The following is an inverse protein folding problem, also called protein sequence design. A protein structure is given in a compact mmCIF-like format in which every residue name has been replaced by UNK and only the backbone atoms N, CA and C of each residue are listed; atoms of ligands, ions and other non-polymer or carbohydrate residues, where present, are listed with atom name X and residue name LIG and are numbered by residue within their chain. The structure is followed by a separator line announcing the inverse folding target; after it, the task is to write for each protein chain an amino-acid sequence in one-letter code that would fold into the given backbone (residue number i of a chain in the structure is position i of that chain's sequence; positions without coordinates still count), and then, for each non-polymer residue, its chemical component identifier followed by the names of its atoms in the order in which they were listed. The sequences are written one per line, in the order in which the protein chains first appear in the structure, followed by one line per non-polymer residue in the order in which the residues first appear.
data_IF_717224762333
#
_entry.id   IF_717224762333
#
_cell.length_a   1.000
_cell.length_b   1.000
_cell.length_c   1.000
_cell.angle_alpha   90.00
_cell.angle_beta   90.00
_cell.angle_gamma   90.00
#
_symmetry.space_group_name_H-M   'P 1'
#
loop_
_entity.id
_entity.type
_entity.pdbx_description
1 polymer ?
#
# COMPACT_ATOMS: atom_id res chain seq x y z
N UNK A 1 12.68 14.63 -42.24
CA UNK A 1 11.20 14.31 -41.03
C UNK A 1 10.63 13.99 -41.51
N UNK A 2 10.01 12.67 -41.61
CA UNK A 2 8.37 12.89 -42.27
C UNK A 2 7.88 12.31 -40.92
N UNK A 3 6.55 12.21 -41.26
CA UNK A 3 5.57 11.81 -40.05
C UNK A 3 5.74 11.00 -39.27
N UNK A 4 5.87 9.91 -40.13
CA UNK A 4 6.21 8.26 -40.00
C UNK A 4 7.62 8.48 -39.09
N UNK A 5 8.73 8.48 -39.42
CA UNK A 5 10.07 8.79 -38.93
C UNK A 5 9.70 9.68 -37.38
N UNK A 6 9.03 10.42 -37.44
CA UNK A 6 8.37 11.45 -36.26
C UNK A 6 7.47 10.43 -34.81
N UNK A 7 6.81 9.84 -35.33
CA UNK A 7 5.88 8.58 -34.44
C UNK A 7 6.67 7.48 -34.21
N UNK A 8 7.63 7.01 -34.93
CA UNK A 8 8.73 5.88 -35.00
C UNK A 8 9.72 6.24 -33.92
N UNK A 9 10.04 7.79 -33.35
CA UNK A 9 10.59 8.28 -32.50
C UNK A 9 10.02 8.47 -31.62
N UNK A 10 8.95 8.52 -31.13
CA UNK A 10 8.11 9.26 -30.17
C UNK A 10 7.72 7.72 -29.33
N UNK A 11 7.39 6.50 -30.30
CA UNK A 11 7.01 4.96 -29.75
C UNK A 11 9.03 4.82 -28.75
N UNK A 12 9.76 4.69 -29.68
CA UNK A 12 10.90 4.58 -29.11
C UNK A 12 11.23 4.78 -27.70
N UNK A 13 10.94 6.69 -27.83
CA UNK A 13 11.09 7.42 -26.67
C UNK A 13 10.08 6.61 -25.49
N UNK A 14 8.81 6.67 -26.04
CA UNK A 14 7.86 5.93 -24.83
C UNK A 14 8.36 4.49 -24.11
N UNK A 15 8.80 3.59 -24.82
CA UNK A 15 9.52 2.25 -24.72
C UNK A 15 10.72 2.91 -23.33
N UNK A 16 11.62 3.17 -23.90
CA UNK A 16 12.89 3.81 -22.75
C UNK A 16 12.00 4.63 -21.66
N UNK A 17 11.43 5.39 -21.52
CA UNK A 17 10.91 6.54 -20.78
C UNK A 17 10.07 5.25 -19.71
N UNK A 18 9.07 3.83 -19.75
CA UNK A 18 8.65 3.07 -19.32
C UNK A 18 9.69 2.32 -18.66
N UNK A 19 10.50 1.75 -19.51
CA UNK A 19 11.72 1.04 -19.23
C UNK A 19 12.18 1.68 -17.80
N UNK A 20 12.50 3.01 -18.02
CA UNK A 20 13.70 3.71 -16.96
C UNK A 20 12.89 3.33 -15.28
N UNK A 21 11.61 3.39 -15.16
CA UNK A 21 11.14 2.78 -14.12
C UNK A 21 10.86 1.53 -13.63
N UNK A 22 11.03 0.36 -14.64
CA UNK A 22 10.86 -0.66 -14.66
C UNK A 22 11.56 -1.67 -13.22
N UNK A 23 12.96 -1.25 -12.82
CA UNK A 23 13.65 -2.19 -11.84
C UNK A 23 13.39 -1.56 -10.36
N UNK A 24 12.98 -0.19 -10.63
CA UNK A 24 12.05 0.57 -8.97
C UNK A 24 10.87 0.05 -8.49
N UNK A 25 9.67 -0.49 -9.52
CA UNK A 25 8.46 -1.25 -9.27
C UNK A 25 8.73 -2.15 -8.37
N UNK A 26 9.95 -3.08 -8.35
CA UNK A 26 9.70 -4.64 -7.75
C UNK A 26 11.39 -4.60 -6.29
N UNK A 27 11.95 -3.38 -6.59
CA UNK A 27 13.07 -3.15 -5.37
C UNK A 27 12.53 -3.08 -4.38
N UNK A 28 11.59 -2.65 -3.67
CA UNK A 28 11.06 -2.99 -2.81
C UNK A 28 10.09 -4.38 -2.50
N UNK A 29 9.79 -5.32 -2.86
CA UNK A 29 9.33 -6.37 -2.77
C UNK A 29 10.32 -7.38 -1.90
N UNK A 30 11.32 -7.60 -1.79
CA UNK A 30 12.05 -8.44 -1.38
C UNK A 30 12.38 -7.73 0.24
N UNK A 31 12.46 -6.69 0.82
CA UNK A 31 12.08 -6.29 2.08
C UNK A 31 10.91 -6.11 2.60
N UNK A 32 9.85 -6.91 2.10
CA UNK A 32 8.51 -7.31 2.94
C UNK A 32 8.64 -7.20 4.23
N UNK A 33 8.32 -6.08 5.00
CA UNK A 33 8.73 -5.90 6.63
C UNK A 33 7.65 -7.16 6.93
N UNK A 34 8.58 -8.23 8.00
CA UNK A 34 7.38 -9.07 9.02
C UNK A 34 6.43 -7.99 9.43
N UNK A 35 5.26 -7.82 9.08
CA UNK A 35 3.89 -6.97 9.57
C UNK A 35 3.52 -7.67 11.14
N UNK A 36 3.88 -7.06 12.48
CA UNK A 36 4.13 -7.37 13.52
C UNK A 36 2.44 -8.13 13.35
N UNK A 37 2.00 -9.53 13.50
CA UNK A 37 1.10 -10.69 13.91
C UNK A 37 0.68 -10.16 15.44
N UNK A 38 -0.47 -9.70 15.67
CA UNK A 38 -0.55 -9.90 16.90
C UNK A 38 -1.22 -11.06 16.92
N UNK A 39 -1.05 -12.13 18.10
CA UNK A 39 -1.23 -13.23 18.65
C UNK A 39 -2.90 -13.33 19.44
N UNK A 40 -3.44 -11.43 19.91
CA UNK A 40 -4.94 -11.54 20.66
C UNK A 40 -5.86 -10.99 19.18
N UNK A 41 -6.56 -11.51 18.76
CA UNK A 41 -8.10 -10.83 18.35
C UNK A 41 -8.24 -9.50 18.17
N UNK A 42 -8.35 -8.75 17.43
CA UNK A 42 -8.43 -7.53 17.29
C UNK A 42 -10.32 -7.20 17.70
N UNK A 43 -10.02 -6.15 18.94
CA UNK A 43 -11.26 -5.64 19.48
C UNK A 43 -12.13 -5.12 18.50
N UNK A 44 -13.45 -5.67 18.39
CA UNK A 44 -13.95 -5.04 17.25
C UNK A 44 -14.74 -3.53 17.94
N UNK A 45 -14.75 -2.63 17.28
CA UNK A 45 -14.96 -1.00 17.43
C UNK A 45 -16.87 -1.60 18.22
N UNK A 46 -17.35 -1.69 18.37
CA UNK A 46 -18.88 -2.27 19.09
C UNK A 46 -18.75 -3.44 20.15
N UNK A 47 -17.69 -3.84 20.85
CA UNK A 47 -17.93 -5.24 21.35
C UNK A 47 -17.48 -4.56 22.69
N UNK A 48 -17.89 -5.06 24.02
CA UNK A 48 -17.35 -4.86 25.09
C UNK A 48 -15.96 -4.33 25.16
N UNK A 49 -15.79 -3.43 25.91
CA UNK A 49 -14.43 -2.89 26.32
C UNK A 49 -14.11 -3.88 27.25
N UNK A 50 -12.10 -4.40 26.77
CA UNK A 50 -11.76 -5.27 27.75
C UNK A 50 -11.41 -4.32 29.05
N UNK A 51 -11.09 -3.21 28.87
CA UNK A 51 -10.52 -2.48 30.64
C UNK A 51 -12.25 -2.77 31.33
N UNK A 52 -12.89 -3.56 31.01
CA UNK A 52 -14.15 -3.65 32.65
C UNK A 52 -14.90 -2.86 32.05
N UNK A 53 -14.98 -1.97 31.81
CA UNK A 53 -15.82 -0.92 32.05
C UNK A 53 -17.59 -0.56 31.71
N UNK A 54 -17.53 -1.75 31.17
CA UNK A 54 -19.03 -1.94 30.71
C UNK A 54 -19.10 -1.71 29.39
N UNK A 55 -18.74 -0.82 28.50
CA UNK A 55 -19.15 0.25 27.58
C UNK A 55 -18.41 -0.48 26.29
N UNK A 56 -19.15 -0.20 25.26
CA UNK A 56 -18.35 -0.33 23.58
C UNK A 56 -16.96 0.27 23.62
N UNK A 57 -16.45 -0.99 22.95
CA UNK A 57 -14.90 -0.34 23.27
C UNK A 57 -14.54 0.83 22.43
N UNK A 58 -14.90 1.52 21.21
CA UNK A 58 -15.40 2.68 20.85
C UNK A 58 -15.95 3.88 21.82
N UNK A 59 -16.34 3.70 22.70
CA UNK A 59 -16.65 5.17 23.38
C UNK A 59 -16.16 4.38 24.60
N UNK A 60 -15.13 4.11 24.60
CA UNK A 60 -13.85 4.02 26.09
C UNK A 60 -12.84 3.43 25.44
N UNK A 61 -11.81 2.74 25.33
CA UNK A 61 -10.17 2.80 25.20
C UNK A 61 -9.92 2.77 23.69
N UNK A 62 -11.27 2.59 22.59
CA UNK A 62 -10.96 2.49 21.37
C UNK A 62 -11.83 4.10 20.96
N UNK A 63 -11.68 4.70 21.64
CA UNK A 63 -12.13 6.44 21.05
C UNK A 63 -10.67 6.82 21.17
N UNK A 64 -10.34 7.44 20.03
CA UNK A 64 -9.98 8.61 19.95
C UNK A 64 -10.67 9.57 20.20
#
# INVERSE_FOLDING_TARGET
MTVEEASGMAMRLAVLLHGYWAPARWAGAEEASTTFRRSEPKVGRNQPCPCGSGKKYKRCCGRN
#
